data_IF_227633208348
#
_entry.id   IF_227633208348
#
_cell.length_a   1.000
_cell.length_b   1.000
_cell.length_c   1.000
_cell.angle_alpha   90.00
_cell.angle_beta   90.00
_cell.angle_gamma   90.00
#
_symmetry.space_group_name_H-M   'P 1'
#
loop_
_entity.id
_entity.type
_entity.pdbx_description
1 polymer ?
#
# COMPACT_ATOMS: atom_id res chain seq x y z
N UNK A 1 8.76 25.72 -0.24
CA UNK A 1 7.78 25.60 0.15
C UNK A 1 6.89 25.92 -1.40
N UNK A 2 6.66 25.53 -2.38
CA UNK A 2 5.85 26.37 -2.98
C UNK A 2 4.64 25.66 -2.88
N UNK A 3 3.75 27.00 -2.62
CA UNK A 3 2.48 26.48 -2.43
C UNK A 3 1.47 25.16 -1.52
N UNK A 4 0.14 25.03 -0.91
CA UNK A 4 -0.40 24.52 -0.66
C UNK A 4 -1.52 24.20 -1.97
N UNK A 5 -1.82 22.84 -2.43
CA UNK A 5 -3.33 22.45 -2.86
C UNK A 5 -3.76 21.52 -2.30
N UNK A 6 -5.34 21.98 -2.28
CA UNK A 6 -6.05 21.45 -2.10
C UNK A 6 -6.63 19.76 -3.39
N UNK A 7 -6.72 18.83 -2.89
CA UNK A 7 -7.13 17.63 -3.51
C UNK A 7 -8.17 17.48 -3.08
N UNK A 8 -9.52 17.23 -4.00
CA UNK A 8 -10.70 17.09 -3.35
C UNK A 8 -11.51 15.46 -3.97
N UNK A 9 -11.70 14.55 -3.47
CA UNK A 9 -12.57 13.65 -4.14
C UNK A 9 -12.54 12.35 -3.28
N UNK A 10 -12.09 12.55 -2.10
CA UNK A 10 -12.26 11.44 -1.58
C UNK A 10 -13.85 11.45 -0.45
N UNK A 11 -14.25 9.91 -0.15
CA UNK A 11 -15.32 10.37 0.80
C UNK A 11 -15.33 10.01 2.07
N UNK A 12 -14.49 9.24 2.87
CA UNK A 12 -14.16 9.38 3.69
C UNK A 12 -12.79 10.04 4.15
N UNK A 13 -11.94 9.39 5.25
CA UNK A 13 -10.93 9.84 5.75
C UNK A 13 -9.14 8.83 4.82
N UNK A 14 -8.70 10.15 4.71
CA UNK A 14 -6.76 9.66 3.76
C UNK A 14 -6.43 8.81 5.23
N UNK A 15 -6.27 7.44 5.03
CA UNK A 15 -5.16 7.14 5.53
C UNK A 15 -3.81 6.91 5.44
N UNK A 16 -3.58 7.13 4.25
CA UNK A 16 -2.03 6.43 3.31
C UNK A 16 -1.66 7.79 2.02
N UNK A 17 -0.92 7.28 2.08
CA UNK A 17 -0.49 8.19 0.78
C UNK A 17 0.79 7.71 0.38
N UNK A 18 1.54 7.45 -1.06
CA UNK A 18 2.39 7.28 -1.57
C UNK A 18 2.70 8.46 -2.97
N UNK A 19 3.74 8.96 -2.79
CA UNK A 19 4.23 9.96 -4.12
C UNK A 19 5.55 9.39 -5.35
N UNK A 20 5.42 9.71 -6.52
CA UNK A 20 6.38 9.40 -7.54
C UNK A 20 6.77 10.94 -7.47
N UNK A 21 7.41 10.81 -8.91
CA UNK A 21 7.64 11.81 -9.23
C UNK A 21 6.86 13.23 -10.16
N UNK A 22 5.65 12.44 -10.34
CA UNK A 22 4.60 13.32 -11.22
C UNK A 22 3.27 13.29 -10.49
N UNK A 23 3.04 12.04 -10.06
CA UNK A 23 1.79 10.98 -9.10
C UNK A 23 1.53 11.28 -7.65
N UNK A 24 0.70 11.42 -7.43
CA UNK A 24 0.26 10.63 -5.87
C UNK A 24 -0.71 9.50 -5.80
N UNK A 25 -0.84 8.51 -5.20
CA UNK A 25 -1.39 7.81 -4.70
C UNK A 25 -2.29 7.95 -3.38
N UNK A 26 -2.86 7.66 -3.06
CA UNK A 26 -4.11 8.06 -2.05
C UNK A 26 -5.34 6.94 -1.59
N UNK A 27 -4.75 6.27 -0.31
CA UNK A 27 -6.45 5.13 0.10
C UNK A 27 -6.81 5.85 1.12
N UNK A 28 -8.44 5.45 1.24
CA UNK A 28 -9.22 5.75 2.26
C UNK A 28 -9.86 4.80 3.29
N UNK A 29 -10.00 5.65 4.17
CA UNK A 29 -11.04 4.63 5.16
C UNK A 29 -12.11 3.63 4.35
N UNK A 30 -12.84 4.53 3.29
CA UNK A 30 -13.83 3.58 2.49
C UNK A 30 -13.59 2.84 1.69
N UNK A 31 -12.14 2.42 1.61
CA UNK A 31 -11.48 1.47 0.41
C UNK A 31 -11.62 2.22 -0.88
N UNK A 32 -11.76 3.17 -1.29
CA UNK A 32 -11.31 4.30 -2.31
C UNK A 32 -10.02 4.38 -2.12
N UNK A 33 -9.44 4.35 -3.89
CA UNK A 33 -8.18 4.36 -3.83
C UNK A 33 -7.99 5.84 -5.40
N UNK A 34 -7.22 7.03 -4.94
CA UNK A 34 -7.37 7.82 -5.69
C UNK A 34 -5.67 8.04 -6.63
N UNK A 35 -5.36 8.36 -7.70
CA UNK A 35 -4.05 8.77 -8.36
C UNK A 35 -4.33 9.95 -8.58
N UNK A 36 -3.59 10.84 -8.58
CA UNK A 36 -3.81 12.60 -8.77
C UNK A 36 -2.34 12.55 -9.34
N UNK A 37 -2.48 13.67 -10.33
CA UNK A 37 -1.54 14.42 -11.32
C UNK A 37 -0.60 15.06 -10.38
N UNK A 38 0.12 15.53 -9.78
CA UNK A 38 0.50 16.82 -8.91
C UNK A 38 1.33 18.01 -10.08
N UNK A 39 1.13 17.79 -11.31
CA UNK A 39 1.49 18.78 -12.20
C UNK A 39 0.08 19.55 -12.64
N UNK A 40 -1.09 19.26 -12.58
CA UNK A 40 -1.90 19.94 -13.22
C UNK A 40 -3.23 19.84 -11.52
N UNK A 41 -2.93 19.20 -10.71
CA UNK A 41 -3.67 18.82 -9.26
C UNK A 41 -4.79 18.05 -9.78
N UNK A 42 -5.22 17.41 -10.71
CA UNK A 42 -6.36 16.60 -11.17
C UNK A 42 -6.33 15.35 -10.89
N UNK A 43 -7.60 14.62 -10.37
CA UNK A 43 -7.94 13.11 -10.11
C UNK A 43 -7.43 12.50 -11.42
N UNK A 44 -6.60 11.72 -11.52
CA UNK A 44 -6.69 10.93 -13.18
C UNK A 44 -7.17 9.43 -12.86
N UNK A 45 -7.44 8.37 -11.81
CA UNK A 45 -7.52 7.50 -11.80
C UNK A 45 -8.56 7.74 -10.37
N UNK A 46 -9.73 7.19 -10.12
CA UNK A 46 -10.61 7.37 -9.07
C UNK A 46 -11.34 5.63 -8.96
N UNK A 47 -10.82 4.49 -8.19
CA UNK A 47 -11.41 2.90 -8.23
C UNK A 47 -11.77 2.85 -6.63
N UNK A 48 -11.82 2.04 -6.08
CA UNK A 48 -12.38 0.50 -4.99
C UNK A 48 -10.97 -0.29 -5.30
N UNK A 49 -10.13 -0.25 -4.30
CA UNK A 49 -9.51 -1.63 -3.89
C UNK A 49 -10.93 -2.59 -3.35
N UNK A 50 -11.04 -2.15 -2.50
CA UNK A 50 -12.31 -3.17 -1.96
C UNK A 50 -13.48 -1.96 -0.91
N UNK A 51 -14.80 -2.58 -1.81
CA UNK A 51 -16.00 -1.46 -0.78
C UNK A 51 -15.40 -1.50 0.62
N UNK A 52 -16.16 -0.49 1.32
CA UNK A 52 -15.85 -0.17 2.78
C UNK A 52 -14.94 -1.12 3.36
N UNK A 53 -14.04 -1.41 2.71
CA UNK A 53 -12.70 -1.87 3.98
C UNK A 53 -11.65 -0.98 4.03
N UNK A 54 -10.88 -0.29 4.70
CA UNK A 54 -10.19 0.71 5.13
C UNK A 54 -8.54 0.32 4.55
N UNK A 55 -7.89 1.61 4.00
CA UNK A 55 -6.75 1.03 2.38
C UNK A 55 -5.95 1.68 3.83
N UNK A 56 -5.37 0.66 4.79
CA UNK A 56 -4.21 1.04 5.52
C UNK A 56 -3.01 1.18 5.20
N UNK A 57 -2.23 0.92 4.13
CA UNK A 57 -0.91 0.77 3.26
C UNK A 57 -1.72 0.61 1.61
N UNK A 58 -0.29 2.19 1.09
CA UNK A 58 -0.24 1.99 -0.32
C UNK A 58 1.17 1.74 -0.65
N UNK A 59 1.35 0.88 -1.66
CA UNK A 59 2.82 0.63 -2.61
C UNK A 59 2.43 0.88 -3.75
N UNK A 60 3.43 1.42 -4.51
CA UNK A 60 3.26 0.89 -5.84
C UNK A 60 4.58 1.10 -6.78
N UNK A 61 4.41 0.70 -8.09
CA UNK A 61 5.85 0.18 -9.06
C UNK A 61 5.01 0.22 -10.24
N UNK A 62 5.92 1.26 -10.77
CA UNK A 62 5.02 1.84 -12.64
C UNK A 62 3.83 2.19 -12.47
N UNK A 63 3.52 1.02 -12.85
CA UNK A 63 1.59 1.15 -13.43
C UNK A 63 0.74 0.31 -12.47
N UNK A 64 1.43 -0.43 -11.37
CA UNK A 64 0.75 -1.51 -10.34
C UNK A 64 0.66 -0.61 -9.40
N UNK A 65 -0.14 -0.47 -8.58
CA UNK A 65 -0.75 -0.40 -7.13
C UNK A 65 -1.28 -1.22 -6.31
N UNK A 66 -0.64 -1.22 -4.98
CA UNK A 66 -0.84 -2.23 -4.07
C UNK A 66 -1.56 -1.64 -2.96
N UNK A 67 -2.54 -2.57 -2.58
CA UNK A 67 -3.66 -1.47 -1.78
C UNK A 67 -3.84 -2.82 -0.50
N UNK A 68 -3.14 -2.35 0.94
CA UNK A 68 -3.76 -3.18 2.11
C UNK A 68 -4.66 -2.97 2.54
N UNK A 69 -6.17 -3.84 2.32
CA UNK A 69 -7.34 -3.94 2.62
C UNK A 69 -7.07 -5.02 3.77
N UNK A 70 -7.50 -4.06 4.63
CA UNK A 70 -7.17 -4.70 6.24
C UNK A 70 -6.53 -6.15 5.77
N UNK A 71 -7.16 -7.10 5.67
CA UNK A 71 -6.17 -8.60 5.43
C UNK A 71 -5.44 -9.15 4.28
N UNK A 72 -6.18 -8.13 3.54
CA UNK A 72 -5.54 -8.67 1.87
C UNK A 72 -4.95 -7.56 1.28
N UNK A 73 -4.21 -7.75 -0.04
CA UNK A 73 -3.48 -6.55 -0.50
C UNK A 73 -4.37 -6.78 -2.10
N UNK A 74 -4.58 -5.43 -2.56
CA UNK A 74 -5.52 -5.56 -3.89
C UNK A 74 -4.46 -5.17 -4.50
N UNK A 75 -4.09 -5.57 -5.63
CA UNK A 75 -3.40 -5.20 -6.92
C UNK A 75 -4.16 -4.06 -8.60
N UNK A 76 -4.10 -3.13 -7.73
CA UNK A 76 -5.07 -2.73 -9.39
C UNK A 76 -3.41 -1.95 -10.39
N UNK A 77 -4.14 -2.09 -11.55
CA UNK A 77 -3.34 -1.64 -12.81
C UNK A 77 -4.21 -0.14 -12.99
N UNK A 78 -3.10 0.43 -12.71
CA UNK A 78 -3.66 2.32 -12.66
C UNK A 78 -4.95 2.65 -14.56
N UNK A 79 -3.55 1.48 -15.51
CA UNK A 79 -3.67 2.20 -16.95
C UNK A 79 -5.05 1.43 -17.04
N UNK A 80 -5.54 0.54 -16.67
CA UNK A 80 -6.85 -0.12 -16.78
C UNK A 80 -8.00 0.50 -15.57
N UNK A 81 -7.72 0.72 -14.78
CA UNK A 81 -8.37 1.11 -13.41
C UNK A 81 -8.96 -0.21 -12.41
N UNK A 82 -8.21 -1.33 -13.56
CA UNK A 82 -8.90 -2.77 -12.44
C UNK A 82 -7.79 -3.27 -11.83
N UNK A 83 -8.54 -3.97 -10.54
CA UNK A 83 -7.89 -4.69 -9.64
C UNK A 83 -7.43 -6.17 -10.59
N UNK A 84 -6.26 -6.27 -10.78
CA UNK A 84 -5.60 -7.60 -11.27
C UNK A 84 -5.15 -8.77 -10.60
N UNK A 85 -5.53 -8.62 -9.31
CA UNK A 85 -4.88 -9.64 -8.17
C UNK A 85 -4.96 -8.98 -6.58
N UNK A 86 -5.42 -10.12 -6.20
CA UNK A 86 -5.29 -10.10 -4.74
C UNK A 86 -4.84 -11.08 -3.75
N UNK A 87 -3.76 -10.90 -2.90
CA UNK A 87 -3.12 -11.75 -2.20
C UNK A 87 -3.45 -11.57 -0.67
N UNK A 88 -3.96 -12.79 -0.47
CA UNK A 88 -4.65 -12.87 0.78
C UNK A 88 -3.79 -14.19 1.57
N UNK A 89 -3.47 -14.42 3.16
CA UNK A 89 -2.79 -14.85 3.65
C UNK A 89 -2.71 -14.62 5.32
N UNK A 90 -2.42 -12.79 4.98
CA UNK A 90 -2.62 -12.29 6.63
C UNK A 90 -4.17 -12.77 7.36
N UNK A 91 -3.67 -12.59 8.82
CA UNK A 91 -4.74 -13.25 9.72
C UNK A 91 -5.69 -12.17 10.48
N UNK A 92 -4.63 -10.80 10.50
CA UNK A 92 -4.46 -9.67 11.63
C UNK A 92 -4.12 -8.58 9.80
N UNK A 93 -5.09 -7.27 10.32
CA UNK A 93 -4.82 -6.16 9.47
C UNK A 93 -3.54 -5.63 9.20
N UNK A 94 -3.07 -5.46 7.90
CA UNK A 94 -2.20 -4.96 7.34
C UNK A 94 -1.60 -3.70 7.57
N UNK A 95 -0.62 -3.06 8.11
CA UNK A 95 0.02 -2.42 8.70
C UNK A 95 0.96 -1.28 7.69
N UNK A 96 1.29 -2.05 6.88
CA UNK A 96 2.63 -1.59 5.93
C UNK A 96 3.14 -1.96 5.00
N UNK A 97 2.82 -1.28 3.82
CA UNK A 97 3.37 -1.64 2.32
C UNK A 97 4.93 -1.49 1.85
N UNK A 98 5.54 -2.22 1.43
CA UNK A 98 6.60 -1.77 0.88
C UNK A 98 6.95 -2.74 -0.73
N UNK A 99 7.66 -2.01 -1.93
CA UNK A 99 7.85 -2.82 -2.62
C UNK A 99 9.43 -2.42 -3.23
N UNK A 100 9.76 -4.07 -3.36
CA UNK A 100 11.36 -4.09 -3.95
C UNK A 100 11.23 -4.91 -4.68
N UNK A 101 10.93 -4.51 -6.01
CA UNK A 101 10.88 -5.77 -7.02
C UNK A 101 11.64 -6.70 -7.57
N UNK A 102 11.48 -7.92 -7.41
CA UNK A 102 10.32 -8.53 -8.20
C UNK A 102 9.08 -8.82 -6.55
N UNK A 103 9.69 -8.82 -5.42
CA UNK A 103 8.87 -8.48 -4.29
C UNK A 103 7.94 -7.54 -3.79
N UNK A 104 6.97 -7.85 -3.09
CA UNK A 104 6.49 -7.20 -2.11
C UNK A 104 6.10 -7.66 -1.05
N UNK A 105 6.55 -6.78 -0.06
CA UNK A 105 6.46 -6.85 1.36
C UNK A 105 5.36 -6.04 2.46
N UNK A 106 4.88 -6.96 3.12
CA UNK A 106 3.76 -6.47 3.67
C UNK A 106 3.78 -6.78 5.45
N UNK A 107 3.79 -5.87 5.99
CA UNK A 107 3.93 -5.81 7.68
C UNK A 107 2.19 -6.11 8.23
N UNK A 108 1.91 -6.73 9.28
CA UNK A 108 0.37 -6.92 9.81
C UNK A 108 0.65 -6.94 11.14
N UNK A 109 -0.25 -6.75 11.79
CA UNK A 109 -0.38 -7.21 13.35
C UNK A 109 -0.67 -8.37 13.63
N UNK A 110 -0.42 -9.60 13.12
CA UNK A 110 -0.62 -10.99 12.45
C UNK A 110 1.11 -11.35 12.74
N UNK A 111 1.58 -10.13 13.48
CA UNK A 111 3.03 -10.22 13.90
C UNK A 111 3.81 -10.94 12.52
N UNK A 112 3.57 -10.85 11.36
CA UNK A 112 4.94 -11.41 10.86
C UNK A 112 4.79 -10.41 9.54
N UNK A 113 5.96 -10.71 8.90
CA UNK A 113 6.15 -9.54 7.59
C UNK A 113 5.69 -10.96 6.63
N UNK A 114 5.34 -10.73 5.00
CA UNK A 114 5.27 -11.29 4.68
C UNK A 114 5.69 -11.33 2.96
N UNK A 115 5.75 -11.96 2.05
CA UNK A 115 7.11 -11.70 1.00
C UNK A 115 6.14 -12.23 -0.10
N UNK A 116 5.92 -10.98 -1.03
CA UNK A 116 4.83 -11.87 -2.35
C UNK A 116 5.74 -11.73 -3.58
N UNK A 117 5.35 -12.50 -4.37
CA UNK A 117 6.21 -12.80 -5.71
C UNK A 117 5.65 -11.94 -6.78
N UNK A 118 5.49 -11.20 -7.11
CA UNK A 118 5.12 -10.14 -8.31
C UNK A 118 4.60 -10.63 -9.36
N UNK A 119 4.96 -11.83 -9.75
CA UNK A 119 5.36 -12.87 -10.96
C UNK A 119 3.99 -13.62 -10.64
N UNK A 120 3.83 -14.58 -9.61
CA UNK A 120 3.00 -15.28 -9.56
C UNK A 120 1.71 -15.02 -8.40
N UNK A 121 1.82 -13.98 -7.71
CA UNK A 121 0.88 -13.32 -6.52
C UNK A 121 0.46 -14.22 -5.40
N UNK A 122 1.78 -14.94 -5.25
CA UNK A 122 1.66 -16.29 -4.41
C UNK A 122 2.58 -15.83 -2.81
N UNK A 123 2.66 -15.56 -1.93
CA UNK A 123 3.34 -15.55 -0.43
C UNK A 123 4.43 -16.46 -1.01
N UNK A 124 5.85 -16.08 -1.02
CA UNK A 124 7.01 -17.05 -0.92
C UNK A 124 7.81 -17.17 0.21
N UNK A 125 7.36 -16.44 1.25
CA UNK A 125 8.08 -16.22 2.88
C UNK A 125 7.02 -15.62 3.58
N UNK A 126 7.08 -16.18 4.83
CA UNK A 126 6.45 -15.42 5.99
C UNK A 126 7.83 -15.44 7.22
N UNK A 127 7.99 -14.27 7.26
CA UNK A 127 8.86 -13.66 8.52
C UNK A 127 8.24 -13.79 9.63
N UNK A 128 8.57 -14.26 11.01
CA UNK A 128 7.70 -13.83 12.52
C UNK A 128 8.24 -12.83 12.77
N UNK A 129 7.65 -11.73 13.56
CA UNK A 129 8.33 -10.82 13.82
C UNK A 129 7.31 -10.64 15.10
N UNK A 130 7.26 -9.34 16.11
CA UNK A 130 6.32 -9.13 16.98
C UNK A 130 6.02 -7.61 16.73
N UNK A 131 4.73 -7.74 16.60
CA UNK A 131 3.85 -5.70 16.82
C UNK A 131 4.45 -5.53 16.05
N UNK A 132 4.52 -5.47 14.46
CA UNK A 132 4.80 -4.68 13.13
C UNK A 132 3.86 -3.53 12.91
N UNK A 133 4.52 -2.06 12.91
CA UNK A 133 4.06 -0.92 12.68
C UNK A 133 4.12 -0.34 11.59
N UNK A 134 5.54 -0.29 11.02
CA UNK A 134 5.85 0.14 9.69
C UNK A 134 7.38 -0.75 9.36
N UNK A 135 7.32 -0.61 7.97
CA UNK A 135 8.57 -0.97 7.04
C UNK A 135 8.70 -0.03 6.03
N UNK A 136 9.92 -0.45 6.54
CA UNK A 136 11.07 0.04 5.35
C UNK A 136 12.04 -0.40 4.69
N UNK A 137 12.31 0.00 3.17
CA UNK A 137 13.72 -0.80 2.46
C UNK A 137 14.58 0.21 2.15
N UNK A 138 15.83 0.17 2.56
CA UNK A 138 16.99 0.79 2.30
C UNK A 138 18.16 -0.12 1.62
N UNK A 139 18.53 -0.16 0.16
CA UNK A 139 19.19 -0.81 -0.56
C UNK A 139 18.94 -2.07 -0.69
N UNK A 140 19.01 -3.40 0.51
CA UNK A 140 18.89 -4.99 0.04
C UNK A 140 18.30 -5.59 1.84
N UNK A 141 18.28 -4.07 2.81
CA UNK A 141 17.57 -4.38 3.86
C UNK A 141 16.60 -4.28 4.17
N UNK A 142 15.31 -4.42 4.51
CA UNK A 142 14.16 -4.63 5.08
C UNK A 142 14.12 -3.90 5.90
N UNK A 143 13.59 -2.88 6.76
CA UNK A 143 13.58 -2.69 8.49
C UNK A 143 12.16 -2.74 9.00
N UNK A 144 12.13 -3.51 10.02
CA UNK A 144 10.40 -2.93 10.85
C UNK A 144 10.83 -2.51 11.66
N UNK A 145 9.78 -1.27 11.76
CA UNK A 145 9.39 -0.84 13.46
C UNK A 145 8.42 -1.49 14.03
N UNK A 146 8.63 -1.95 15.17
CA UNK A 146 7.37 -3.10 15.84
C UNK A 146 7.55 -1.90 17.22
N UNK A 147 6.60 -2.22 17.74
CA UNK A 147 5.34 -1.50 18.54
C UNK A 147 6.25 -1.94 20.29
N UNK A 148 7.23 -2.19 20.56
CA UNK A 148 8.31 -2.27 21.60
C UNK A 148 9.26 -0.98 21.11
N UNK A 149 9.16 0.08 20.32
CA UNK A 149 9.97 0.55 20.24
C UNK A 149 11.33 0.42 19.70
N UNK A 150 11.20 -0.86 19.19
CA UNK A 150 12.72 -1.21 18.33
C UNK A 150 12.63 -1.63 17.00
N UNK A 151 13.72 -1.49 15.91
CA UNK A 151 13.77 -1.89 14.95
C UNK A 151 14.24 -3.41 14.47
N UNK A 152 13.75 -3.74 13.59
CA UNK A 152 14.03 -4.90 12.99
C UNK A 152 14.85 -5.14 11.69
#
# INVERSE_FOLDING_TARGET
VRSVETMEGHTASVLCLETSLDRVASGSLGGEVMVWNLLTGTNSISTYAERGTAVNAIAWERNLLFCACDLNIKVIDILTAKVVASLSGHTDAITSLVVDMPYVLSGSRDSCVKVWSSRSWQCVRTISCTGIRCLGVAKRTVVAGLDTGELQ
#
